data_IF_318048935506
#
_entry.id   IF_318048935506
#
_cell.length_a   1.000
_cell.length_b   1.000
_cell.length_c   1.000
_cell.angle_alpha   90.00
_cell.angle_beta   90.00
_cell.angle_gamma   90.00
#
_symmetry.space_group_name_H-M   'P 1'
#
loop_
_entity.id
_entity.type
_entity.pdbx_description
1 polymer ?
#
# COMPACT_ATOMS: atom_id res chain seq x y z
N UNK A 1 23.40 67.55 4.36
CA UNK A 1 23.08 68.27 5.17
C UNK A 1 22.23 67.97 6.33
N UNK A 2 21.79 68.40 7.77
CA UNK A 2 21.71 67.64 8.90
C UNK A 2 20.55 66.90 8.77
N UNK A 3 19.83 66.87 7.65
CA UNK A 3 18.53 65.76 7.99
C UNK A 3 18.64 64.41 7.03
N UNK A 4 20.29 64.04 6.71
CA UNK A 4 20.69 62.88 5.78
C UNK A 4 20.27 62.58 4.44
N UNK A 5 18.95 63.34 4.14
CA UNK A 5 18.21 63.08 2.48
C UNK A 5 19.50 62.95 1.27
N UNK A 6 20.26 64.21 1.79
CA UNK A 6 21.46 64.40 0.62
C UNK A 6 22.64 64.17 0.82
N UNK A 7 23.07 63.14 0.25
CA UNK A 7 24.71 62.47 0.51
C UNK A 7 25.44 63.43 0.16
N UNK A 8 25.21 64.06 -1.18
CA UNK A 8 26.04 64.51 -2.49
C UNK A 8 25.64 65.29 -3.41
N UNK A 9 25.79 66.48 -3.76
CA UNK A 9 25.41 67.24 -5.14
C UNK A 9 26.48 67.13 -6.15
N UNK A 10 26.77 66.71 -7.63
CA UNK A 10 27.76 66.54 -7.95
C UNK A 10 26.98 67.92 -9.51
N UNK A 11 28.15 68.49 -10.07
CA UNK A 11 27.72 69.07 -11.16
C UNK A 11 27.58 68.78 -12.47
N UNK A 12 27.12 68.38 -13.28
CA UNK A 12 27.12 67.69 -14.12
C UNK A 12 26.58 68.87 -15.52
N UNK A 13 27.39 68.49 -16.23
CA UNK A 13 27.51 69.56 -17.86
C UNK A 13 27.35 68.92 -19.08
N UNK A 14 26.51 69.91 -19.73
CA UNK A 14 26.63 68.63 -21.18
C UNK A 14 27.77 68.85 -22.10
N UNK A 15 29.32 69.22 -21.14
CA UNK A 15 30.33 68.78 -22.16
C UNK A 15 31.42 67.78 -21.27
N UNK A 16 30.51 67.22 -20.16
CA UNK A 16 30.82 65.86 -19.77
C UNK A 16 30.98 64.44 -20.45
N UNK A 17 31.85 63.87 -20.75
CA UNK A 17 31.95 62.68 -21.76
C UNK A 17 31.11 61.90 -21.04
N UNK A 18 30.07 60.90 -22.10
CA UNK A 18 29.75 60.21 -21.90
C UNK A 18 29.99 58.53 -20.82
N UNK A 19 29.71 57.53 -20.23
CA UNK A 19 30.36 56.81 -19.05
C UNK A 19 31.40 57.20 -18.55
N UNK A 20 31.60 58.16 -18.18
CA UNK A 20 32.31 59.45 -16.91
C UNK A 20 31.73 58.44 -15.62
N UNK A 21 32.69 57.75 -14.91
CA UNK A 21 32.47 57.86 -13.25
C UNK A 21 32.65 58.29 -12.26
N UNK A 22 31.40 58.64 -11.92
CA UNK A 22 31.31 59.49 -10.52
C UNK A 22 31.10 58.97 -9.26
N UNK A 23 32.24 58.41 -8.79
CA UNK A 23 32.40 57.84 -7.76
C UNK A 23 32.23 58.38 -6.07
N UNK A 24 30.94 57.69 -4.87
CA UNK A 24 30.20 58.07 -4.51
C UNK A 24 30.80 57.75 -3.18
N UNK A 25 32.37 57.98 -3.15
CA UNK A 25 33.54 57.27 -1.67
C UNK A 25 32.91 56.36 -1.43
N UNK A 26 32.23 55.79 -1.55
CA UNK A 26 31.72 54.34 -0.33
C UNK A 26 31.79 53.24 -1.12
N UNK A 27 32.62 52.94 -1.87
CA UNK A 27 33.02 51.78 -3.11
C UNK A 27 31.85 51.75 -4.38
N UNK A 28 30.72 52.45 -4.34
CA UNK A 28 30.28 52.53 -5.33
C UNK A 28 30.48 53.59 -6.39
N UNK A 29 29.95 53.77 -7.54
CA UNK A 29 30.13 54.65 -8.74
C UNK A 29 28.95 54.48 -9.60
N UNK A 30 28.30 55.76 -10.28
CA UNK A 30 27.37 55.63 -11.70
C UNK A 30 28.44 56.23 -12.69
N UNK A 31 27.30 55.74 -13.63
CA UNK A 31 28.01 56.55 -15.19
C UNK A 31 26.80 57.12 -15.79
N UNK A 32 26.66 57.77 -17.15
CA UNK A 32 25.74 58.39 -17.56
C UNK A 32 25.42 57.87 -18.78
N UNK A 33 24.73 57.45 -19.65
CA UNK A 33 24.49 57.23 -20.93
C UNK A 33 23.77 58.35 -21.68
N UNK A 34 24.28 58.15 -23.12
CA UNK A 34 23.25 59.09 -23.86
C UNK A 34 22.02 59.75 -23.57
N UNK A 35 21.24 60.57 -23.36
CA UNK A 35 20.11 60.94 -22.78
C UNK A 35 20.36 62.71 -22.29
N UNK A 36 18.95 63.27 -21.59
CA UNK A 36 19.10 64.70 -21.13
C UNK A 36 18.64 64.45 -19.62
N UNK A 37 19.29 65.15 -18.72
CA UNK A 37 18.90 66.01 -17.75
C UNK A 37 18.44 67.00 -17.72
N UNK A 38 17.33 67.95 -16.74
CA UNK A 38 16.84 68.91 -16.26
C UNK A 38 17.26 69.49 -15.02
N UNK A 39 17.52 70.30 -14.84
CA UNK A 39 17.67 71.14 -13.43
C UNK A 39 17.42 70.47 -12.10
N UNK A 40 16.88 70.17 -11.72
CA UNK A 40 16.74 69.46 -10.14
C UNK A 40 16.84 68.14 -10.45
N UNK A 41 17.05 67.42 -11.29
CA UNK A 41 16.66 65.74 -11.67
C UNK A 41 17.22 65.42 -10.37
N UNK A 42 16.39 64.30 -9.56
CA UNK A 42 16.74 63.88 -8.73
C UNK A 42 16.56 61.95 -8.91
N UNK A 43 17.76 61.40 -8.30
CA UNK A 43 17.61 59.50 -8.60
C UNK A 43 17.87 59.50 -6.65
N UNK A 44 17.02 58.33 -6.55
CA UNK A 44 16.99 57.58 -5.29
C UNK A 44 18.04 56.17 -5.31
N UNK A 45 18.95 56.17 -4.55
CA UNK A 45 19.68 54.87 -4.29
C UNK A 45 19.30 54.69 -2.72
N UNK A 46 18.44 53.34 -2.26
CA UNK A 46 18.56 52.77 -1.18
C UNK A 46 19.73 52.08 -1.14
N UNK A 47 20.25 52.80 0.22
CA UNK A 47 21.41 51.60 0.64
C UNK A 47 21.28 51.08 1.71
N UNK A 48 20.64 49.56 2.06
CA UNK A 48 20.28 49.42 3.05
C UNK A 48 21.51 48.66 4.26
N UNK A 49 21.79 48.79 5.49
CA UNK A 49 22.95 48.34 6.26
C UNK A 49 22.11 47.02 7.11
N UNK A 50 20.96 46.58 6.36
CA UNK A 50 20.59 45.56 7.43
C UNK A 50 21.23 44.40 7.60
N UNK A 51 22.14 44.11 8.04
CA UNK A 51 22.35 42.68 8.36
C UNK A 51 21.57 41.68 8.22
N UNK A 52 21.43 40.60 7.06
CA UNK A 52 20.61 39.43 6.72
C UNK A 52 19.23 40.14 7.04
N UNK A 53 18.35 39.87 5.81
CA UNK A 53 17.05 38.55 6.02
C UNK A 53 17.81 37.21 6.37
N UNK A 54 16.76 36.74 7.39
CA UNK A 54 17.10 34.88 7.22
C UNK A 54 16.91 34.35 6.35
N UNK A 55 17.44 33.19 6.45
CA UNK A 55 17.39 32.58 4.89
C UNK A 55 15.52 32.17 4.86
N UNK A 56 14.62 32.55 3.80
CA UNK A 56 13.83 31.97 3.72
C UNK A 56 13.25 31.58 2.44
N UNK A 57 12.47 30.55 2.86
CA UNK A 57 12.76 29.26 1.09
C UNK A 57 11.58 29.40 0.63
N UNK A 58 10.59 30.61 1.14
CA UNK A 58 9.65 30.61 0.35
C UNK A 58 9.66 31.92 -0.55
N UNK A 59 10.38 32.59 -0.73
CA UNK A 59 10.63 34.18 -1.40
C UNK A 59 10.99 33.42 -2.90
N UNK A 60 11.11 34.63 -3.98
CA UNK A 60 11.29 34.21 -5.25
C UNK A 60 12.60 33.93 -5.47
N UNK A 61 13.38 33.00 -6.27
CA UNK A 61 15.04 33.03 -5.95
C UNK A 61 15.11 34.57 -6.69
N UNK A 62 14.79 35.07 -7.81
CA UNK A 62 14.74 36.56 -8.82
C UNK A 62 14.45 37.52 -7.70
N UNK A 63 13.94 37.39 -6.38
CA UNK A 63 13.27 38.54 -5.18
C UNK A 63 14.19 39.46 -5.10
N UNK A 64 13.97 40.49 -4.86
CA UNK A 64 14.09 41.91 -4.82
C UNK A 64 14.56 42.13 -3.20
N UNK A 65 15.53 42.71 -2.23
CA UNK A 65 15.04 42.85 -1.35
C UNK A 65 14.90 42.29 -0.15
N UNK A 66 13.83 42.34 0.50
CA UNK A 66 13.32 42.05 1.29
C UNK A 66 12.72 40.69 0.99
N UNK A 67 12.23 40.63 -0.47
CA UNK A 67 11.96 39.19 -1.11
C UNK A 67 12.66 38.54 -1.57
N UNK A 68 13.81 38.69 -1.35
CA UNK A 68 14.76 37.50 -1.62
C UNK A 68 15.17 36.46 -0.44
N UNK A 69 15.34 35.13 -1.19
CA UNK A 69 15.24 34.13 -0.06
C UNK A 69 16.57 34.23 0.74
N UNK A 70 17.89 34.91 0.48
CA UNK A 70 19.14 35.05 0.77
C UNK A 70 19.50 33.81 1.12
N UNK A 71 19.67 33.29 -0.31
CA UNK A 71 20.76 32.53 -0.41
C UNK A 71 22.76 33.26 0.12
N UNK A 72 23.53 32.30 0.80
CA UNK A 72 24.55 32.62 1.15
C UNK A 72 25.73 32.97 0.11
N UNK A 73 25.96 33.97 -0.03
CA UNK A 73 27.01 34.01 -1.35
C UNK A 73 28.65 34.06 -0.61
N UNK A 74 29.35 33.02 -0.91
CA UNK A 74 30.76 32.72 -0.86
C UNK A 74 31.54 34.53 -0.59
N UNK A 75 32.11 34.99 0.68
CA UNK A 75 32.65 35.99 0.69
C UNK A 75 33.76 36.45 -0.52
N UNK A 76 34.41 35.30 -0.84
CA UNK A 76 35.84 35.45 -2.01
C UNK A 76 35.32 35.18 -3.75
N UNK A 77 34.11 34.34 -4.01
CA UNK A 77 33.62 34.04 -5.41
C UNK A 77 31.63 34.30 -5.23
N UNK A 78 31.22 35.31 -5.63
CA UNK A 78 30.16 36.24 -6.53
C UNK A 78 29.12 34.37 -6.97
N UNK A 79 28.36 33.86 -6.70
CA UNK A 79 27.45 33.12 -7.17
C UNK A 79 26.54 33.29 -7.67
N UNK A 80 26.76 33.34 -9.05
CA UNK A 80 25.71 33.82 -10.10
C UNK A 80 24.56 33.40 -9.82
N UNK A 81 23.54 34.13 -9.94
CA UNK A 81 22.18 34.18 -9.74
C UNK A 81 21.76 32.99 -9.97
N UNK A 82 20.24 32.35 -9.56
CA UNK A 82 19.78 31.06 -10.19
C UNK A 82 18.98 31.90 -11.01
N UNK A 83 18.96 31.20 -12.04
CA UNK A 83 18.17 31.68 -13.72
C UNK A 83 17.45 30.50 -13.69
N UNK A 84 16.43 31.11 -14.51
CA UNK A 84 15.68 29.80 -15.97
C UNK A 84 16.57 28.75 -16.12
N UNK A 85 16.20 27.14 -16.00
CA UNK A 85 17.04 26.10 -16.23
C UNK A 85 15.91 25.21 -16.11
N UNK A 86 17.48 24.20 -15.59
CA UNK A 86 17.22 22.73 -14.90
C UNK A 86 18.36 21.77 -14.32
N UNK A 87 18.23 20.78 -13.92
CA UNK A 87 19.12 19.77 -13.63
C UNK A 87 18.70 18.67 -13.52
N UNK A 88 18.98 17.69 -13.50
CA UNK A 88 19.06 16.21 -13.80
C UNK A 88 18.91 15.72 -12.05
N UNK A 89 18.11 14.90 -12.14
CA UNK A 89 18.20 13.74 -10.61
C UNK A 89 17.31 13.02 -10.77
N UNK A 90 18.70 12.11 -11.16
CA UNK A 90 18.04 10.63 -11.28
C UNK A 90 17.64 10.17 -12.75
N UNK A 91 18.28 10.87 -13.76
CA UNK A 91 17.82 10.86 -15.09
C UNK A 91 16.27 11.96 -15.48
N UNK A 92 16.22 12.15 -14.06
CA UNK A 92 14.81 12.87 -14.12
C UNK A 92 15.13 14.68 -14.29
N UNK A 93 14.33 15.02 -15.78
CA UNK A 93 14.50 16.69 -15.30
C UNK A 93 14.07 17.44 -14.41
N UNK A 94 14.63 17.83 -13.74
CA UNK A 94 13.57 19.42 -12.75
C UNK A 94 14.22 20.31 -13.28
N UNK A 95 12.95 20.95 -13.51
CA UNK A 95 12.58 22.30 -14.33
C UNK A 95 13.10 23.34 -12.95
N UNK A 96 13.59 25.01 -12.96
CA UNK A 96 13.81 25.41 -11.83
C UNK A 96 13.61 27.08 -12.36
N UNK A 97 12.23 27.58 -12.31
CA UNK A 97 12.58 28.96 -12.62
C UNK A 97 12.79 30.04 -12.04
N UNK A 98 13.64 31.30 -11.86
CA UNK A 98 13.57 32.41 -11.45
C UNK A 98 12.39 32.45 -10.13
N UNK A 99 11.43 32.72 -10.66
CA UNK A 99 10.27 32.84 -10.17
C UNK A 99 9.87 31.86 -9.06
N UNK A 100 10.94 31.17 -9.33
CA UNK A 100 10.51 29.34 -7.85
C UNK A 100 10.88 29.84 -6.57
N UNK A 101 10.16 29.30 -5.47
CA UNK A 101 11.17 28.96 -4.17
C UNK A 101 11.42 27.86 -4.24
N UNK A 102 12.63 27.89 -2.82
CA UNK A 102 13.11 26.36 -2.15
C UNK A 102 11.94 25.79 -2.11
N UNK A 103 11.13 26.02 -1.27
CA UNK A 103 10.21 25.62 -1.27
C UNK A 103 9.07 24.67 -2.68
N UNK A 104 9.28 25.15 -3.40
CA UNK A 104 8.21 24.45 -4.70
C UNK A 104 9.15 23.64 -5.45
N UNK A 105 10.53 24.17 -5.33
CA UNK A 105 11.58 23.06 -5.83
C UNK A 105 11.18 21.88 -5.29
N UNK A 106 11.22 21.72 -3.85
CA UNK A 106 10.99 20.64 -2.93
C UNK A 106 10.24 19.57 -3.50
N UNK A 107 8.65 20.96 -3.18
CA UNK A 107 7.21 19.90 -4.18
C UNK A 107 7.65 19.22 -5.24
N UNK A 108 8.22 19.79 -6.05
CA UNK A 108 8.67 19.30 -7.38
C UNK A 108 9.17 18.27 -7.03
N UNK A 109 10.40 17.83 -6.88
CA UNK A 109 11.32 17.04 -6.88
C UNK A 109 10.34 15.39 -6.06
N UNK A 110 9.58 16.16 -5.15
CA UNK A 110 8.55 15.07 -4.10
C UNK A 110 7.59 14.58 -5.00
N UNK A 111 7.17 15.14 -6.19
CA UNK A 111 6.48 14.99 -7.31
C UNK A 111 6.79 14.46 -8.52
N UNK A 112 7.75 14.15 -8.54
CA UNK A 112 8.67 13.60 -10.05
C UNK A 112 8.53 12.08 -9.81
N UNK A 113 9.16 11.40 -10.89
CA UNK A 113 9.97 10.52 -10.95
C UNK A 113 11.15 10.04 -10.94
N UNK A 114 11.38 11.00 -10.41
CA UNK A 114 13.10 10.58 -9.67
C UNK A 114 13.47 9.94 -8.63
N UNK A 115 12.60 8.81 -8.14
CA UNK A 115 12.65 7.79 -6.93
C UNK A 115 13.52 8.64 -5.72
N UNK A 116 13.13 10.00 -5.58
CA UNK A 116 13.83 10.32 -4.51
C UNK A 116 12.85 11.10 -3.79
N UNK A 117 12.72 11.32 -2.37
CA UNK A 117 12.21 12.62 -1.33
C UNK A 117 13.10 13.42 -0.96
N UNK A 118 12.60 14.83 -1.68
CA UNK A 118 13.24 15.98 -0.69
C UNK A 118 12.68 16.39 0.33
N UNK A 119 13.55 16.73 1.49
CA UNK A 119 13.28 17.61 2.94
C UNK A 119 13.92 19.04 3.13
N UNK A 120 13.39 20.04 2.99
CA UNK A 120 14.01 21.14 3.94
C UNK A 120 13.96 21.30 4.95
N UNK A 121 15.10 20.85 5.79
CA UNK A 121 15.00 21.35 7.35
C UNK A 121 15.29 22.61 7.67
N UNK A 122 14.32 23.55 8.29
CA UNK A 122 14.53 24.96 8.94
C UNK A 122 14.72 25.47 10.03
N UNK A 123 15.57 24.41 10.95
CA UNK A 123 16.17 24.33 12.16
C UNK A 123 17.43 23.92 11.80
N UNK A 124 18.04 23.11 10.86
CA UNK A 124 19.94 22.96 10.25
C UNK A 124 19.78 23.68 9.21
N UNK A 125 18.68 24.58 8.54
CA UNK A 125 18.74 25.12 7.04
C UNK A 125 19.78 24.19 5.83
N UNK A 126 19.47 22.89 6.27
CA UNK A 126 19.75 21.73 4.99
C UNK A 126 18.78 20.95 4.10
N UNK A 127 19.48 21.21 2.48
CA UNK A 127 18.01 20.21 2.06
C UNK A 127 18.24 19.01 2.42
N UNK A 128 17.58 17.38 2.60
CA UNK A 128 17.81 15.87 2.41
C UNK A 128 17.40 15.39 1.41
N UNK A 129 18.39 14.88 0.79
CA UNK A 129 17.66 13.70 -0.64
C UNK A 129 17.55 12.73 0.01
N UNK A 130 16.72 12.20 0.16
CA UNK A 130 16.80 10.80 0.21
C UNK A 130 15.67 9.77 -0.71
N UNK A 131 16.72 8.39 -1.09
CA UNK A 131 16.01 7.59 -1.95
C UNK A 131 14.86 6.79 -1.55
N UNK A 132 14.01 6.82 -2.22
CA UNK A 132 12.29 6.12 -2.28
C UNK A 132 12.66 4.12 -2.04
N UNK A 133 13.73 4.14 -2.64
CA UNK A 133 13.71 2.61 -2.31
C UNK A 133 14.74 2.46 -1.27
N UNK A 134 14.82 1.37 -0.44
CA UNK A 134 15.40 0.35 0.35
C UNK A 134 17.06 -0.01 -0.59
N UNK A 135 17.93 0.26 0.09
CA UNK A 135 19.21 -0.63 -0.66
C UNK A 135 20.76 -0.01 -0.31
N UNK A 136 21.52 -0.97 -0.63
CA UNK A 136 22.95 -0.13 -0.58
C UNK A 136 23.29 0.45 -2.23
N UNK A 137 22.28 -0.22 -3.25
CA UNK A 137 23.05 0.47 -4.17
C UNK A 137 22.12 2.22 -4.31
N UNK A 138 23.58 2.95 -4.90
CA UNK A 138 23.07 4.30 -3.85
C UNK A 138 21.96 5.07 -6.23
N UNK A 139 20.97 5.39 -5.93
CA UNK A 139 20.82 5.96 -6.79
C UNK A 139 20.37 7.59 -6.97
N UNK A 140 20.78 8.19 -5.91
CA UNK A 140 21.05 9.38 -6.01
C UNK A 140 22.08 10.31 -6.87
N UNK A 141 21.40 10.79 -7.65
CA UNK A 141 22.87 10.89 -9.10
C UNK A 141 22.42 12.55 -9.65
N UNK A 142 22.98 13.28 -9.61
CA UNK A 142 23.38 14.97 -9.81
C UNK A 142 23.38 15.73 -11.04
N UNK A 143 22.91 15.89 -11.96
CA UNK A 143 23.68 16.29 -13.41
C UNK A 143 22.97 17.38 -14.12
N UNK A 144 23.99 18.01 -14.89
CA UNK A 144 23.38 19.09 -15.85
C UNK A 144 22.47 20.12 -15.10
N UNK A 145 22.84 20.64 -13.71
CA UNK A 145 22.63 21.79 -13.51
C UNK A 145 22.53 23.01 -14.48
N UNK A 146 21.92 24.03 -15.20
CA UNK A 146 21.65 25.34 -15.87
C UNK A 146 20.87 26.13 -15.14
N UNK A 147 20.68 25.75 -14.07
CA UNK A 147 19.57 27.02 -13.28
C UNK A 147 20.92 27.70 -12.42
N UNK A 148 21.66 26.91 -11.74
CA UNK A 148 22.55 27.35 -10.90
C UNK A 148 22.51 26.92 -9.19
N UNK A 149 20.83 26.18 -8.90
CA UNK A 149 20.63 25.92 -8.00
C UNK A 149 21.12 25.29 -7.01
N UNK A 150 22.04 24.03 -7.68
CA UNK A 150 23.04 22.76 -6.87
C UNK A 150 23.58 23.20 -6.31
N UNK A 151 24.13 24.59 -7.04
CA UNK A 151 25.33 25.31 -6.65
C UNK A 151 24.84 26.08 -5.42
N UNK A 152 24.25 27.07 -5.87
CA UNK A 152 23.92 28.11 -4.71
C UNK A 152 23.04 27.10 -3.07
N UNK A 153 22.55 25.96 -3.46
CA UNK A 153 21.75 24.81 -2.42
C UNK A 153 23.03 24.56 -1.67
N UNK A 154 24.54 24.71 -1.94
CA UNK A 154 25.68 23.30 -1.55
C UNK A 154 25.57 21.88 -2.01
N UNK A 155 24.62 21.76 -2.55
CA UNK A 155 24.38 20.11 -2.99
C UNK A 155 25.65 19.59 -3.85
N UNK A 156 26.52 20.62 -4.75
CA UNK A 156 27.49 19.96 -5.81
C UNK A 156 28.59 19.13 -4.87
N UNK A 157 28.63 19.39 -3.51
CA UNK A 157 29.61 18.60 -2.58
C UNK A 157 29.23 17.66 -1.33
N UNK A 158 27.72 17.32 -1.59
CA UNK A 158 27.33 16.57 -0.80
C UNK A 158 27.57 15.27 -1.09
N UNK A 159 27.88 14.38 0.04
CA UNK A 159 27.88 13.03 0.07
C UNK A 159 26.96 12.17 0.10
N UNK A 160 26.90 11.46 -0.77
CA UNK A 160 25.61 10.51 -0.81
C UNK A 160 26.09 9.22 0.05
N UNK A 161 25.66 9.08 1.25
CA UNK A 161 25.60 7.83 1.49
C UNK A 161 24.82 6.43 1.14
N UNK A 162 25.36 5.42 1.10
CA UNK A 162 24.24 4.39 0.48
C UNK A 162 23.55 3.69 1.85
N UNK A 163 22.51 3.66 1.28
CA UNK A 163 21.32 2.91 2.27
C UNK A 163 22.10 0.96 2.72
N UNK A 164 21.08 0.28 3.40
CA UNK A 164 21.05 -0.85 3.94
C UNK A 164 20.57 -1.88 2.79
N UNK A 165 20.83 -2.75 2.47
CA UNK A 165 20.03 -3.67 1.80
C UNK A 165 19.45 -4.81 2.43
N UNK A 166 18.12 -4.95 2.47
CA UNK A 166 17.32 -6.09 4.04
C UNK A 166 17.85 -7.33 3.42
N UNK A 167 18.20 -7.97 5.05
CA UNK A 167 18.49 -9.07 5.17
C UNK A 167 18.06 -10.17 4.07
N UNK A 168 17.09 -9.97 4.03
CA UNK A 168 16.68 -10.72 2.73
C UNK A 168 17.40 -11.13 1.17
N UNK A 169 17.97 -9.84 1.06
CA UNK A 169 18.49 -9.86 -0.14
C UNK A 169 20.26 -9.97 -0.12
N UNK A 170 20.53 -9.78 0.77
CA UNK A 170 22.18 -10.36 0.95
C UNK A 170 22.52 -11.63 0.80
N UNK A 171 23.57 -11.55 1.10
CA UNK A 171 24.06 -13.01 0.88
C UNK A 171 23.78 -14.13 2.46
N UNK A 172 23.30 -14.84 2.27
CA UNK A 172 22.87 -16.09 3.70
C UNK A 172 23.67 -16.19 4.67
N UNK A 173 25.20 -16.14 4.16
CA UNK A 173 26.41 -15.73 5.03
C UNK A 173 26.86 -14.58 5.74
N UNK A 174 26.26 -13.45 5.09
CA UNK A 174 26.02 -12.29 5.94
C UNK A 174 25.16 -12.06 7.05
N UNK A 175 23.98 -12.60 6.84
CA UNK A 175 22.95 -12.77 7.69
C UNK A 175 22.98 -13.35 9.16
N UNK A 176 23.44 -12.76 10.28
CA UNK A 176 23.63 -13.42 11.51
C UNK A 176 23.03 -14.88 11.80
N UNK A 177 21.51 -14.51 12.18
CA UNK A 177 20.63 -15.54 12.17
C UNK A 177 20.71 -16.67 11.08
N UNK A 178 21.60 -16.86 9.85
CA UNK A 178 21.21 -17.68 8.95
C UNK A 178 22.73 -18.48 8.67
N UNK A 179 23.80 -17.92 9.63
CA UNK A 179 25.28 -18.28 9.53
C UNK A 179 25.63 -19.65 9.69
N UNK A 180 24.61 -20.44 10.32
CA UNK A 180 24.58 -21.86 10.46
C UNK A 180 24.03 -22.58 9.40
N UNK A 181 23.65 -22.02 7.88
CA UNK A 181 23.70 -22.58 6.78
C UNK A 181 24.84 -22.96 6.24
N UNK A 182 24.87 -24.29 5.49
CA UNK A 182 25.68 -24.73 4.72
C UNK A 182 25.58 -24.83 3.25
N UNK A 183 26.34 -24.80 2.67
CA UNK A 183 26.27 -24.78 0.84
C UNK A 183 26.05 -26.43 1.00
N UNK A 184 25.19 -26.73 -0.19
CA UNK A 184 24.64 -27.75 -0.54
C UNK A 184 23.40 -27.87 -1.04
N UNK A 185 23.01 -29.23 -1.40
CA UNK A 185 21.12 -29.83 -1.62
C UNK A 185 20.31 -30.00 -0.18
N UNK A 186 19.19 -29.22 -0.70
CA UNK A 186 18.20 -29.74 0.03
C UNK A 186 16.67 -30.18 -0.63
N UNK A 187 15.65 -30.39 0.17
CA UNK A 187 14.19 -30.69 -0.70
C UNK A 187 13.13 -30.61 0.21
N UNK A 188 12.24 -30.22 -0.74
CA UNK A 188 11.02 -29.67 -0.27
C UNK A 188 9.94 -30.49 -1.43
N UNK A 189 8.80 -31.78 -0.69
CA UNK A 189 8.39 -32.68 -1.16
C UNK A 189 8.78 -33.30 -1.93
N UNK A 190 9.86 -33.79 -1.67
CA UNK A 190 10.89 -34.32 -2.79
C UNK A 190 11.71 -33.82 -3.91
N UNK A 191 11.24 -32.96 -4.31
CA UNK A 191 12.45 -31.74 -5.25
C UNK A 191 13.60 -31.21 -4.75
N UNK A 192 14.39 -31.28 -5.42
CA UNK A 192 15.90 -31.21 -5.24
C UNK A 192 16.22 -29.19 -5.28
N UNK A 193 17.01 -29.15 -4.37
CA UNK A 193 17.24 -27.58 -4.83
C UNK A 193 18.57 -27.57 -4.27
N UNK A 194 19.02 -26.28 -4.59
CA UNK A 194 20.62 -25.88 -4.53
C UNK A 194 20.63 -24.99 -3.87
N UNK A 195 21.76 -24.70 -2.88
CA UNK A 195 21.70 -23.63 -2.11
C UNK A 195 22.81 -23.34 -1.76
N UNK A 196 23.59 -21.89 -1.98
CA UNK A 196 25.13 -21.67 -1.94
C UNK A 196 24.92 -20.12 -0.42
N UNK A 197 25.53 -20.65 0.05
CA UNK A 197 25.36 -19.43 1.27
C UNK A 197 26.08 -18.01 1.23
N UNK A 198 27.32 -18.39 0.33
CA UNK A 198 28.06 -16.83 -0.10
C UNK A 198 27.52 -16.36 -1.56
N UNK A 199 26.35 -16.51 -2.30
CA UNK A 199 25.91 -15.83 -3.14
C UNK A 199 24.31 -15.95 -2.94
N UNK A 200 23.76 -16.98 -2.41
CA UNK A 200 22.26 -17.07 -2.66
C UNK A 200 21.46 -16.25 -1.30
N UNK A 201 20.29 -15.59 -1.43
CA UNK A 201 20.00 -14.97 -0.40
C UNK A 201 18.55 -15.32 0.07
N UNK A 202 18.01 -14.94 1.03
CA UNK A 202 16.55 -15.85 1.44
C UNK A 202 15.70 -15.65 0.64
N UNK A 203 15.63 -14.39 -0.02
CA UNK A 203 14.68 -14.32 -1.09
C UNK A 203 14.75 -14.81 -2.48
N UNK A 204 16.28 -15.32 -2.86
CA UNK A 204 16.28 -15.81 -3.97
C UNK A 204 15.93 -17.70 -3.88
N UNK A 205 16.03 -18.24 -2.38
CA UNK A 205 15.42 -19.17 -1.55
C UNK A 205 13.91 -19.42 -2.28
N UNK A 206 13.33 -18.48 -1.36
CA UNK A 206 12.30 -18.18 -1.46
C UNK A 206 11.49 -18.46 -2.77
N UNK A 207 11.88 -17.52 -3.57
CA UNK A 207 11.72 -17.84 -4.94
C UNK A 207 11.65 -18.91 -5.98
N UNK A 208 12.99 -19.57 -5.53
CA UNK A 208 13.23 -20.72 -6.34
C UNK A 208 12.07 -21.92 -5.74
N UNK A 209 12.00 -21.99 -4.66
CA UNK A 209 10.61 -22.87 -4.64
C UNK A 209 9.35 -22.58 -4.80
N UNK A 210 9.11 -21.36 -4.83
CA UNK A 210 7.62 -20.78 -5.39
C UNK A 210 7.98 -21.02 -7.28
N UNK A 211 9.05 -21.22 -8.00
CA UNK A 211 8.67 -21.07 -9.15
C UNK A 211 8.87 -23.12 -9.92
N UNK A 212 9.40 -23.88 -8.54
CA UNK A 212 9.44 -25.13 -8.62
C UNK A 212 7.95 -25.71 -9.07
N UNK A 213 6.99 -25.35 -8.61
CA UNK A 213 5.70 -26.07 -8.40
C UNK A 213 5.53 -27.36 -8.08
N UNK A 214 6.15 -27.14 -6.26
CA UNK A 214 6.27 -28.22 -5.73
C UNK A 214 4.85 -28.92 -4.63
N UNK A 215 3.68 -28.01 -5.36
CA UNK A 215 2.47 -28.11 -4.12
C UNK A 215 2.71 -27.13 -2.62
N UNK A 216 4.38 -26.41 -2.39
CA UNK A 216 4.14 -25.63 -1.65
C UNK A 216 5.10 -23.96 -1.63
N UNK A 217 4.02 -23.56 -1.11
CA UNK A 217 4.44 -21.92 -1.38
C UNK A 217 5.19 -21.51 0.04
N UNK A 218 5.94 -20.90 -0.19
CA UNK A 218 7.18 -20.45 0.43
C UNK A 218 6.64 -18.67 0.85
N UNK A 219 6.93 -18.04 1.88
CA UNK A 219 6.78 -16.90 1.90
C UNK A 219 7.34 -16.26 3.16
N UNK A 220 8.04 -14.81 3.50
CA UNK A 220 8.45 -14.51 4.69
C UNK A 220 7.56 -12.94 5.37
N UNK A 221 7.56 -13.50 6.39
CA UNK A 221 6.85 -12.64 7.09
C UNK A 221 8.04 -11.38 7.78
N UNK A 222 7.83 -10.04 7.24
CA UNK A 222 8.29 -9.20 7.50
C UNK A 222 8.12 -8.62 9.39
N UNK A 223 7.26 -8.76 9.49
CA UNK A 223 6.41 -7.84 10.72
C UNK A 223 7.46 -9.52 11.92
N UNK A 224 6.86 -10.81 11.74
CA UNK A 224 7.41 -11.92 12.47
C UNK A 224 9.14 -12.20 12.37
N UNK A 225 9.40 -11.40 11.13
CA UNK A 225 10.76 -12.14 10.61
C UNK A 225 10.84 -13.76 10.62
N UNK A 226 9.64 -14.27 9.99
CA UNK A 226 10.18 -16.19 10.10
C UNK A 226 9.50 -15.96 8.62
N UNK A 227 10.01 -17.25 8.21
CA UNK A 227 9.60 -18.08 7.08
C UNK A 227 8.70 -18.76 6.87
N UNK A 228 7.50 -18.78 6.47
CA UNK A 228 6.28 -19.49 6.21
C UNK A 228 6.63 -20.50 5.07
N UNK A 229 5.90 -21.80 5.21
CA UNK A 229 6.12 -22.59 4.27
C UNK A 229 4.57 -23.60 4.38
N UNK A 230 3.32 -23.28 3.39
CA UNK A 230 2.74 -23.87 3.65
C UNK A 230 1.86 -24.79 2.23
N UNK A 231 1.11 -25.73 2.33
CA UNK A 231 1.14 -26.70 0.94
C UNK A 231 -0.11 -26.14 0.50
N UNK A 232 -0.04 -26.04 -0.65
CA UNK A 232 -0.58 -25.48 -1.69
C UNK A 232 -1.84 -26.40 -2.46
N UNK A 233 -1.76 -27.60 -1.70
CA UNK A 233 -2.43 -28.56 -2.28
C UNK A 233 -3.53 -29.91 -1.46
N UNK A 234 -2.93 -29.97 0.03
CA UNK A 234 -3.73 -31.03 0.79
C UNK A 234 -2.48 -30.71 2.62
N UNK A 235 -3.19 -31.57 3.21
CA UNK A 235 -3.04 -31.78 4.44
C UNK A 235 -1.48 -32.13 4.85
N UNK A 236 -0.72 -31.83 4.57
CA UNK A 236 0.54 -32.06 4.83
C UNK A 236 1.94 -31.63 3.63
N UNK A 237 3.15 -31.60 4.01
CA UNK A 237 4.07 -31.23 3.12
C UNK A 237 5.44 -31.62 3.74
N UNK A 238 6.75 -31.99 2.96
CA UNK A 238 8.21 -32.68 3.54
C UNK A 238 9.00 -32.05 3.30
N UNK A 239 9.80 -31.61 4.04
CA UNK A 239 11.03 -30.74 4.24
C UNK A 239 12.47 -31.76 4.74
N UNK A 240 13.41 -31.57 4.01
CA UNK A 240 14.53 -31.64 4.39
C UNK A 240 15.78 -31.40 3.68
N UNK A 241 16.47 -30.71 5.44
CA UNK A 241 17.52 -29.90 4.92
C UNK A 241 19.14 -30.68 4.11
N UNK A 242 19.35 -31.95 3.89
CA UNK A 242 19.75 -33.10 3.76
C UNK A 242 21.24 -32.40 3.94
N UNK A 243 21.69 -32.10 5.32
CA UNK A 243 22.80 -31.62 5.91
C UNK A 243 23.05 -29.82 5.75
N UNK A 244 22.24 -29.28 4.87
CA UNK A 244 22.65 -27.96 4.81
C UNK A 244 22.34 -26.82 5.78
N UNK A 245 21.48 -27.55 7.05
CA UNK A 245 20.83 -26.87 8.29
C UNK A 245 20.35 -25.73 7.95
N UNK A 246 19.85 -25.90 6.76
CA UNK A 246 18.54 -24.69 5.98
C UNK A 246 17.16 -24.83 6.74
N UNK A 247 16.38 -25.65 7.12
CA UNK A 247 15.31 -25.41 7.79
C UNK A 247 15.56 -24.86 9.15
N UNK A 248 16.38 -25.89 10.31
CA UNK A 248 16.80 -25.59 11.52
C UNK A 248 17.28 -23.82 11.46
N UNK A 249 17.63 -23.49 10.54
CA UNK A 249 18.49 -22.36 10.85
C UNK A 249 16.99 -20.96 10.57
N UNK A 250 16.01 -21.73 9.73
CA UNK A 250 14.73 -21.00 9.82
C UNK A 250 13.73 -21.64 10.48
N UNK A 251 14.10 -22.33 11.73
CA UNK A 251 13.11 -22.53 12.91
C UNK A 251 12.06 -23.15 12.44
N UNK A 252 12.58 -24.22 11.49
CA UNK A 252 11.94 -25.37 11.08
C UNK A 252 12.27 -26.37 11.71
N UNK A 253 11.79 -27.71 11.67
CA UNK A 253 12.04 -28.85 11.78
C UNK A 253 12.10 -29.64 10.57
N UNK A 254 13.34 -30.82 10.07
CA UNK A 254 12.96 -31.54 9.06
C UNK A 254 11.90 -32.62 9.06
N UNK A 255 11.48 -33.14 8.39
CA UNK A 255 10.81 -34.13 8.44
C UNK A 255 9.34 -33.79 7.52
N UNK A 256 8.50 -34.47 7.59
CA UNK A 256 6.78 -34.27 7.59
C UNK A 256 6.18 -33.34 8.09
N UNK A 257 5.90 -32.17 8.15
CA UNK A 257 4.80 -31.22 8.06
C UNK A 257 3.43 -31.24 7.96
N UNK A 258 2.87 -31.63 8.83
CA UNK A 258 1.32 -32.12 8.79
C UNK A 258 0.53 -30.15 8.82
N UNK A 259 -0.21 -30.26 7.80
CA UNK A 259 -1.10 -28.48 7.91
C UNK A 259 -2.02 -28.81 9.23
N UNK A 260 -2.00 -27.57 9.90
CA UNK A 260 -3.25 -27.23 10.90
C UNK A 260 -4.29 -28.50 9.87
N UNK A 261 -5.12 -29.40 10.90
CA UNK A 261 -5.71 -29.99 10.87
C UNK A 261 -7.46 -29.35 10.95
N UNK A 262 -7.99 -28.60 10.02
CA UNK A 262 -9.00 -28.19 9.43
C UNK A 262 -10.39 -28.79 10.17
N UNK A 263 -10.41 -29.82 10.48
CA UNK A 263 -10.73 -31.32 10.47
C UNK A 263 -11.31 -30.91 12.30
N UNK A 264 -12.58 -31.65 12.33
CA UNK A 264 -12.98 -31.73 14.07
C UNK A 264 -12.75 -33.53 14.43
N UNK A 265 -12.87 -33.89 15.74
CA UNK A 265 -12.78 -35.00 16.42
C UNK A 265 -13.97 -35.60 15.94
N UNK A 266 -13.89 -37.12 15.64
CA UNK A 266 -15.35 -37.63 15.43
C UNK A 266 -16.35 -37.38 16.35
N UNK A 267 -16.10 -37.81 17.46
CA UNK A 267 -17.51 -37.07 18.49
C UNK A 267 -17.79 -36.30 18.46
N UNK A 268 -16.85 -35.04 18.06
CA UNK A 268 -17.63 -33.62 17.47
C UNK A 268 -18.38 -33.71 16.37
N UNK A 269 -17.97 -34.19 15.32
CA UNK A 269 -18.18 -34.84 14.05
C UNK A 269 -19.71 -35.21 14.05
N UNK A 270 -20.06 -35.85 14.39
CA UNK A 270 -21.28 -37.19 14.87
C UNK A 270 -21.91 -35.87 15.67
N UNK A 271 -22.10 -35.37 17.04
CA UNK A 271 -22.78 -34.29 17.33
C UNK A 271 -22.94 -33.21 16.67
N UNK A 272 -22.27 -32.47 15.60
CA UNK A 272 -22.83 -31.35 14.60
C UNK A 272 -23.83 -31.91 14.13
N UNK A 273 -23.09 -33.31 13.23
CA UNK A 273 -24.26 -34.40 12.56
C UNK A 273 -25.18 -34.47 13.33
N UNK A 274 -25.68 -34.80 14.30
CA UNK A 274 -26.78 -34.94 15.07
C UNK A 274 -27.83 -33.62 14.78
N UNK A 275 -26.85 -32.16 15.58
CA UNK A 275 -27.43 -31.06 15.33
C UNK A 275 -28.43 -30.54 13.77
N UNK A 276 -27.62 -30.95 12.97
CA UNK A 276 -27.78 -30.85 11.44
C UNK A 276 -28.99 -31.91 10.84
N UNK A 277 -29.47 -33.28 11.38
CA UNK A 277 -30.34 -34.18 11.31
C UNK A 277 -31.52 -33.39 11.72
N UNK A 278 -31.51 -32.99 13.39
CA UNK A 278 -32.60 -32.38 13.85
C UNK A 278 -33.17 -31.10 13.16
N UNK A 279 -32.51 -30.03 12.49
CA UNK A 279 -32.81 -28.62 11.62
C UNK A 279 -33.12 -29.35 10.58
N UNK A 280 -32.49 -30.43 9.90
CA UNK A 280 -33.20 -30.87 8.42
C UNK A 280 -34.57 -31.78 8.76
N UNK A 281 -34.75 -32.24 10.11
CA UNK A 281 -36.12 -32.84 10.36
C UNK A 281 -37.40 -32.14 10.12
N UNK A 282 -36.60 -30.54 11.14
CA UNK A 282 -37.49 -29.11 11.31
C UNK A 282 -37.92 -28.71 10.36
N UNK A 283 -36.75 -28.87 9.04
CA UNK A 283 -37.70 -27.80 7.85
C UNK A 283 -38.41 -29.16 7.28
N UNK A 284 -38.21 -30.40 7.34
CA UNK A 284 -39.10 -31.35 6.22
C UNK A 284 -40.76 -31.14 6.97
N UNK A 285 -40.56 -30.81 8.11
CA UNK A 285 -41.66 -30.91 9.24
C UNK A 285 -42.87 -30.01 8.50
N UNK A 286 -42.04 -28.90 8.37
CA UNK A 286 -42.94 -27.67 7.85
C UNK A 286 -43.46 -28.00 6.01
N UNK A 287 -43.14 -29.14 5.39
CA UNK A 287 -43.32 -29.00 4.43
C UNK A 287 -44.13 -30.35 4.49
N UNK A 288 -44.14 -31.28 5.09
CA UNK A 288 -44.98 -32.46 5.59
C UNK A 288 -46.21 -32.36 6.83
N UNK A 289 -46.27 -31.35 7.54
CA UNK A 289 -47.10 -30.86 8.35
C UNK A 289 -48.58 -31.03 7.50
N UNK A 290 -49.78 -31.98 7.99
CA UNK A 290 -50.56 -31.68 7.62
C UNK A 290 -51.64 -30.46 7.39
N UNK A 291 -51.79 -29.07 8.15
CA UNK A 291 -51.88 -27.95 7.87
C UNK A 291 -51.45 -27.67 6.22
N UNK A 292 -50.10 -27.88 5.94
CA UNK A 292 -49.55 -27.93 4.48
C UNK A 292 -49.75 -29.32 3.31
N UNK A 293 -50.51 -29.99 4.18
CA UNK A 293 -50.38 -31.79 2.97
C UNK A 293 -51.39 -31.71 2.62
N UNK A 294 -52.46 -31.36 2.79
CA UNK A 294 -54.08 -30.98 1.96
C UNK A 294 -55.09 -30.02 1.83
N UNK A 295 -55.33 -29.67 0.79
CA UNK A 295 -56.74 -29.02 0.62
C UNK A 295 -57.23 -27.37 1.12
N UNK A 296 -56.64 -26.57 0.79
CA UNK A 296 -56.95 -25.17 0.47
C UNK A 296 -56.50 -24.47 -0.32
N UNK A 297 -57.32 -23.50 -1.39
CA UNK A 297 -56.33 -22.95 -2.19
C UNK A 297 -55.38 -21.98 -2.30
N UNK A 298 -55.08 -21.64 -1.13
CA UNK A 298 -53.72 -21.47 -0.49
C UNK A 298 -52.62 -22.06 0.19
N UNK A 299 -52.84 -23.07 0.38
CA UNK A 299 -51.19 -23.89 0.97
C UNK A 299 -50.23 -23.96 -0.14
N UNK A 300 -50.70 -24.27 -1.31
CA UNK A 300 -49.99 -24.44 -2.38
C UNK A 300 -48.35 -22.93 -2.86
N UNK A 301 -49.88 -22.10 -2.55
CA UNK A 301 -48.89 -20.71 -1.98
C UNK A 301 -48.11 -20.46 -1.37
N UNK A 302 -47.92 -21.07 -0.10
CA UNK A 302 -47.11 -20.94 1.00
C UNK A 302 -46.21 -22.01 0.72
N UNK A 303 -46.39 -23.15 0.50
CA UNK A 303 -45.33 -24.25 0.21
C UNK A 303 -44.32 -24.02 -1.16
N UNK A 304 -44.76 -23.70 -2.13
CA UNK A 304 -43.91 -23.03 -3.45
C UNK A 304 -43.41 -21.98 -3.24
N UNK A 305 -43.67 -21.10 -2.51
CA UNK A 305 -43.11 -19.46 -2.21
C UNK A 305 -41.61 -20.27 -1.17
N UNK A 306 -42.15 -20.84 0.24
CA UNK A 306 -41.10 -21.39 0.96
C UNK A 306 -39.92 -22.28 0.13
N UNK A 307 -40.57 -23.20 -0.32
CA UNK A 307 -39.65 -24.62 -1.48
C UNK A 307 -38.48 -23.73 -2.22
N UNK A 308 -39.45 -22.72 -2.51
CA UNK A 308 -38.17 -21.88 -4.09
C UNK A 308 -37.25 -21.10 -3.17
N UNK A 309 -37.83 -20.30 -1.89
CA UNK A 309 -36.82 -19.30 -1.04
C UNK A 309 -35.79 -20.63 -0.42
N UNK A 310 -36.09 -21.52 -0.53
CA UNK A 310 -34.72 -22.44 0.76
C UNK A 310 -33.92 -23.19 -0.80
N UNK A 311 -34.56 -23.10 -1.63
CA UNK A 311 -33.94 -23.98 -3.23
C UNK A 311 -32.80 -22.56 -3.21
N UNK A 312 -33.09 -22.05 -3.66
CA UNK A 312 -32.52 -20.49 -4.19
C UNK A 312 -31.19 -19.89 -2.98
N UNK A 313 -31.93 -20.50 -1.77
CA UNK A 313 -30.40 -20.08 -0.51
C UNK A 313 -29.76 -21.63 -0.61
N UNK A 314 -29.91 -22.48 -1.04
CA UNK A 314 -28.95 -23.54 -1.01
C UNK A 314 -28.00 -23.37 -2.79
N UNK A 315 -28.94 -22.67 -3.59
CA UNK A 315 -27.92 -22.48 -5.05
C UNK A 315 -27.27 -21.43 -4.63
N UNK A 316 -27.37 -20.17 -4.19
CA UNK A 316 -26.54 -19.60 -3.35
C UNK A 316 -25.35 -19.80 -3.06
N UNK A 317 -25.44 -20.73 -1.98
CA UNK A 317 -24.09 -21.29 -0.73
C UNK A 317 -22.98 -21.97 -1.93
N UNK A 318 -23.26 -21.75 -3.26
CA UNK A 318 -22.35 -22.23 -4.39
C UNK A 318 -21.51 -23.36 -3.89
N UNK A 319 -21.91 -24.52 -3.83
CA UNK A 319 -21.29 -25.59 -3.39
C UNK A 319 -21.77 -26.94 -4.40
N UNK A 320 -21.07 -27.35 -4.60
CA UNK A 320 -21.92 -28.45 -5.80
C UNK A 320 -21.64 -29.93 -5.11
N UNK A 321 -21.23 -29.80 -3.94
CA UNK A 321 -21.31 -30.74 -3.14
C UNK A 321 -21.62 -29.80 -1.25
N UNK A 322 -22.69 -29.17 -0.94
CA UNK A 322 -22.81 -28.99 0.52
C UNK A 322 -22.13 -30.06 1.25
N UNK A 323 -21.40 -30.50 1.67
CA UNK A 323 -20.70 -31.95 2.15
C UNK A 323 -22.03 -32.56 2.47
N UNK A 324 -22.70 -33.54 1.78
CA UNK A 324 -23.61 -34.32 2.22
C UNK A 324 -24.97 -33.52 2.51
N UNK A 325 -25.04 -32.65 2.63
CA UNK A 325 -26.17 -32.03 2.45
C UNK A 325 -27.20 -31.73 1.21
N UNK A 326 -28.28 -31.65 0.81
CA UNK A 326 -29.31 -31.70 -0.36
C UNK A 326 -30.51 -31.08 -0.43
N UNK A 327 -31.11 -30.48 -1.34
CA UNK A 327 -32.25 -29.83 -1.20
C UNK A 327 -32.67 -30.22 -2.61
N UNK A 328 -33.77 -31.32 -2.45
CA UNK A 328 -34.42 -31.65 -3.82
C UNK A 328 -35.98 -30.89 -4.04
N UNK A 329 -35.93 -30.37 -5.35
CA UNK A 329 -37.33 -29.77 -5.84
C UNK A 329 -37.72 -30.30 -6.81
N UNK A 330 -37.40 -31.60 -6.98
CA UNK A 330 -37.83 -32.24 -8.06
C UNK A 330 -39.77 -32.99 -7.75
N UNK A 331 -40.47 -33.36 -8.71
CA UNK A 331 -41.81 -33.16 -8.78
C UNK A 331 -41.89 -34.59 -7.45
N UNK A 332 -41.40 -35.41 -7.23
CA UNK A 332 -41.06 -36.71 -6.47
C UNK A 332 -40.81 -36.04 -4.92
N UNK A 333 -39.56 -35.30 -4.92
CA UNK A 333 -39.72 -34.03 -3.45
C UNK A 333 -41.49 -33.61 -3.08
N UNK A 334 -41.63 -32.95 -3.91
CA UNK A 334 -42.58 -31.96 -4.17
C UNK A 334 -44.30 -32.76 -3.70
N UNK A 335 -44.23 -33.72 -4.17
CA UNK A 335 -45.41 -35.10 -4.32
C UNK A 335 -45.31 -35.68 -2.26
N UNK A 336 -44.07 -35.64 -1.66
CA UNK A 336 -43.93 -36.25 -0.84
C UNK A 336 -43.52 -35.51 0.77
N UNK A 337 -43.39 -34.18 0.02
CA UNK A 337 -43.08 -33.11 0.90
C UNK A 337 -41.65 -33.54 1.93
N UNK A 338 -41.06 -33.79 1.16
CA UNK A 338 -39.85 -34.34 1.43
C UNK A 338 -38.36 -33.70 0.78
N UNK A 339 -37.86 -32.13 1.22
CA UNK A 339 -37.26 -31.47 0.06
C UNK A 339 -36.01 -31.25 0.70
N UNK A 340 -35.53 -31.34 1.71
CA UNK A 340 -34.08 -31.59 2.74
C UNK A 340 -33.63 -32.82 2.61
N UNK A 341 -32.55 -33.32 2.20
CA UNK A 341 -31.98 -34.41 2.55
C UNK A 341 -30.07 -34.32 3.23
N UNK A 342 -30.11 -35.30 3.59
CA UNK A 342 -28.74 -35.81 4.79
C UNK A 342 -27.99 -37.02 4.66
N UNK A 343 -26.84 -36.90 4.02
CA UNK A 343 -25.78 -38.00 3.70
C UNK A 343 -24.88 -37.85 5.37
N UNK A 344 -25.45 -37.81 6.59
CA UNK A 344 -24.83 -38.21 7.53
C UNK A 344 -23.33 -38.99 7.56
N UNK A 345 -22.74 -40.06 6.27
CA UNK A 345 -21.36 -40.34 6.27
C UNK A 345 -20.72 -39.28 5.78
N UNK A 346 -21.19 -38.98 4.53
CA UNK A 346 -20.27 -37.59 3.78
C UNK A 346 -19.89 -36.25 4.73
N UNK A 347 -20.81 -36.43 5.18
CA UNK A 347 -21.30 -34.74 6.18
C UNK A 347 -20.27 -34.81 7.33
N UNK A 348 -19.86 -36.12 7.80
CA UNK A 348 -19.16 -36.78 8.87
C UNK A 348 -17.74 -36.65 8.54
N UNK A 349 -17.74 -37.24 7.37
CA UNK A 349 -16.10 -37.31 6.80
C UNK A 349 -15.81 -36.23 6.12
N UNK A 350 -16.79 -35.40 5.78
CA UNK A 350 -15.82 -34.23 5.42
C UNK A 350 -15.78 -32.58 6.86
N UNK A 351 -16.50 -33.28 7.52
CA UNK A 351 -16.21 -32.35 8.89
C UNK A 351 -14.84 -32.94 9.75
N UNK A 352 -14.64 -33.70 9.54
CA UNK A 352 -13.50 -34.41 10.02
C UNK A 352 -11.85 -34.28 8.94
N UNK A 353 -12.18 -34.03 7.69
CA UNK A 353 -11.04 -33.89 6.39
C UNK A 353 -11.20 -32.33 6.67
N UNK A 354 -12.42 -31.48 6.55
CA UNK A 354 -12.16 -29.98 5.50
C UNK A 354 -13.08 -29.23 6.47
N UNK A 355 -13.07 -29.31 7.77
CA UNK A 355 -13.44 -28.70 8.91
C UNK A 355 -14.01 -27.49 8.26
N UNK A 356 -12.55 -26.33 8.41
CA UNK A 356 -12.83 -25.04 7.83
C UNK A 356 -13.58 -25.07 6.64
N UNK A 357 -13.62 -25.88 5.39
CA UNK A 357 -14.55 -25.79 4.37
C UNK A 357 -16.35 -25.68 4.37
N UNK A 358 -16.35 -26.64 5.51
CA UNK A 358 -17.81 -27.04 5.87
C UNK A 358 -18.50 -25.72 6.64
N UNK A 359 -17.90 -25.32 7.59
CA UNK A 359 -17.63 -24.07 8.46
C UNK A 359 -18.01 -23.18 7.43
N UNK A 360 -17.24 -22.70 6.02
CA UNK A 360 -17.13 -21.53 5.44
C UNK A 360 -18.54 -21.77 4.74
N UNK A 361 -19.64 -23.03 4.17
CA UNK A 361 -20.22 -23.00 3.52
C UNK A 361 -21.57 -23.02 4.69
N UNK A 362 -21.61 -23.00 5.48
CA UNK A 362 -22.26 -23.12 6.33
C UNK A 362 -22.62 -21.70 7.01
N UNK A 363 -21.57 -20.98 7.81
CA UNK A 363 -21.71 -19.74 7.99
C UNK A 363 -20.96 -18.93 7.49
N UNK A 364 -20.34 -18.74 6.62
CA UNK A 364 -19.43 -17.65 5.35
C UNK A 364 -17.75 -17.71 6.45
N UNK A 365 -17.04 -16.57 5.89
CA UNK A 365 -15.40 -16.69 6.26
C UNK A 365 -15.48 -15.76 7.64
N UNK A 366 -16.57 -14.81 8.03
CA UNK A 366 -16.76 -13.99 8.95
C UNK A 366 -17.92 -14.27 9.88
N UNK A 367 -19.02 -15.28 9.28
CA UNK A 367 -20.00 -14.95 10.09
C UNK A 367 -21.47 -14.54 9.89
N UNK A 368 -20.78 -13.68 8.17
CA UNK A 368 -21.87 -13.07 7.57
C UNK A 368 -21.70 -13.63 5.68
N UNK A 369 -22.92 -14.28 5.27
CA UNK A 369 -23.47 -15.24 4.74
C UNK A 369 -23.28 -16.85 4.49
N UNK A 370 -23.18 -17.45 3.41
CA UNK A 370 -23.24 -18.79 3.75
C UNK A 370 -24.66 -19.45 4.07
N UNK A 371 -24.96 -21.13 3.95
CA UNK A 371 -26.07 -21.48 4.12
C UNK A 371 -27.20 -21.03 5.05
N UNK A 372 -26.82 -20.95 6.39
CA UNK A 372 -27.26 -20.76 7.62
C UNK A 372 -28.06 -19.09 7.45
N UNK A 373 -27.08 -18.05 7.21
CA UNK A 373 -27.77 -16.94 6.77
C UNK A 373 -28.63 -16.71 5.70
N UNK A 374 -28.20 -17.58 4.37
CA UNK A 374 -28.98 -17.66 3.45
C UNK A 374 -30.72 -18.06 3.44
N UNK A 375 -30.58 -18.99 4.25
CA UNK A 375 -31.87 -19.71 4.88
C UNK A 375 -32.65 -18.57 5.70
N UNK A 376 -32.15 -17.84 6.49
CA UNK A 376 -32.69 -16.96 7.18
C UNK A 376 -33.27 -15.60 6.73
N UNK A 377 -32.42 -15.70 5.46
CA UNK A 377 -32.86 -14.20 4.68
C UNK A 377 -34.42 -14.81 3.76
N UNK A 378 -34.32 -16.23 2.93
CA UNK A 378 -34.70 -16.98 2.55
C UNK A 378 -36.63 -17.26 3.63
N UNK A 379 -36.39 -17.10 4.66
CA UNK A 379 -37.16 -17.45 4.95
C UNK A 379 -38.34 -16.06 5.51
N UNK A 380 -37.40 -14.97 5.62
CA UNK A 380 -37.70 -13.53 5.80
C UNK A 380 -38.44 -12.91 4.04
N UNK A 381 -38.16 -13.43 3.19
CA UNK A 381 -38.33 -12.79 1.66
C UNK A 381 -39.75 -14.11 1.55
N UNK A 382 -39.68 -15.35 1.98
CA UNK A 382 -40.98 -16.33 1.96
C UNK A 382 -42.04 -15.68 2.52
N UNK A 383 -41.75 -15.00 3.66
CA UNK A 383 -42.60 -14.26 4.70
C UNK A 383 -43.47 -13.05 3.94
N UNK A 384 -42.65 -12.18 3.35
CA UNK A 384 -43.17 -11.04 2.73
C UNK A 384 -43.96 -11.44 1.40
N UNK A 385 -43.59 -12.59 0.71
CA UNK A 385 -44.08 -12.98 -0.03
C UNK A 385 -45.85 -13.48 0.58
N UNK A 386 -45.59 -14.15 0.86
CA UNK A 386 -46.69 -14.63 1.49
C UNK A 386 -47.71 -13.88 2.24
N UNK A 387 -47.48 -12.68 2.71
CA UNK A 387 -47.94 -11.53 3.21
C UNK A 387 -48.49 -10.78 2.37
N UNK A 388 -48.04 -10.33 0.86
CA UNK A 388 -48.34 -10.00 -0.39
C UNK A 388 -49.52 -10.68 -1.06
N UNK A 389 -49.01 -12.50 -1.01
CA UNK A 389 -50.25 -13.23 -1.35
C UNK A 389 -51.72 -13.26 -0.87
N UNK A 390 -51.68 -12.92 0.35
CA UNK A 390 -52.88 -12.64 1.42
C UNK A 390 -53.17 -11.47 1.76
N UNK A 391 -52.82 -10.16 1.08
CA UNK A 391 -53.02 -9.44 1.01
C UNK A 391 -53.07 -8.42 2.38
N UNK A 392 -51.94 -9.14 3.45
CA UNK A 392 -51.81 -8.86 4.24
C UNK A 392 -50.77 -7.37 4.40
N UNK A 393 -50.71 -6.09 3.83
CA UNK A 393 -50.31 -5.25 4.24
C UNK A 393 -50.26 -4.70 5.14
N UNK A 394 -49.82 -4.61 6.74
CA UNK A 394 -48.95 -3.70 7.58
C UNK A 394 -48.10 -2.59 6.90
N UNK A 395 -48.32 -1.96 6.80
CA UNK A 395 -47.28 -0.78 6.37
C UNK A 395 -46.87 -0.62 7.96
N UNK A 396 -45.56 -0.50 8.06
CA UNK A 396 -44.88 0.14 9.42
C UNK A 396 -44.22 1.17 8.80
N UNK A 397 -44.87 2.38 9.14
CA UNK A 397 -44.03 3.63 8.80
C UNK A 397 -43.14 3.91 10.08
N UNK A 398 -42.13 3.63 10.12
CA UNK A 398 -41.25 4.35 10.80
C UNK A 398 -40.88 5.60 10.70
N UNK A 399 -41.58 6.48 11.44
CA UNK A 399 -41.45 8.19 11.70
C UNK A 399 -40.66 8.38 12.51
N UNK A 400 -39.68 8.07 12.70
CA UNK A 400 -38.50 8.81 13.63
C UNK A 400 -37.17 9.33 12.35
N UNK A 401 -37.58 10.13 11.88
CA UNK A 401 -36.08 10.83 11.09
C UNK A 401 -35.64 11.95 11.98
#
# INVERSE_FOLDING_TARGET
>A
EPDGNRIRTYDIRDDHPLDRQYNLRNGMFFTLGSGTLIDDDTAEIQISDSVGSVFNPNLPFNGVRNNNPNFQYYDDDPLDPIVDGSFELNGETIAVNADDTLTAIVDRINQSAAGVTANYNSVTEQIEFTQQSTGSAPSIDIQNDTSNLIVATKLSGASVVPGVDPETEVALQDVAALSSIVSGSFFVNGAEFTIDKATDSLNAVIQNINAAAVDVTASFDSTGKTVKLESSSETSFVIDSNGTNLFAALNMVDGRVDGEATGISRRRAYAVADQIEDAFGALNALFTNGSFKDGADHTGVFRNVLANAVDDAFKRSRSDALFGLNFDTGKAAKQRGYFAGFDRQDFTQNLRRNGGDVKRALAGSDGSGGLVNDLGSAAVQALRNINEALGLRANYIDTFA
#
